data_IF_335213437455
#
_entry.id   IF_335213437455
#
_cell.length_a   1.000
_cell.length_b   1.000
_cell.length_c   1.000
_cell.angle_alpha   90.00
_cell.angle_beta   90.00
_cell.angle_gamma   90.00
#
_symmetry.space_group_name_H-M   'P 1'
#
loop_
_entity.id
_entity.type
_entity.pdbx_description
1 polymer ?
#
# COMPACT_ATOMS: atom_id res chain seq x y z
N UNK A 1 -18.41 -4.83 13.06
CA UNK A 1 -19.76 -4.52 12.27
C UNK A 1 -19.41 -5.10 10.77
N UNK A 2 -19.86 -5.74 9.82
CA UNK A 2 -18.97 -5.85 8.34
C UNK A 2 -20.24 -4.92 7.29
N UNK A 3 -18.86 -4.50 6.54
CA UNK A 3 -19.14 -3.45 6.06
C UNK A 3 -19.76 -4.19 4.26
N UNK A 4 -21.09 -4.02 3.92
CA UNK A 4 -21.61 -4.46 2.34
C UNK A 4 -21.05 -3.31 1.08
N UNK A 5 -20.19 -4.06 1.13
CA UNK A 5 -19.08 -3.75 -0.55
C UNK A 5 -19.88 -3.94 -1.48
N UNK A 6 -20.35 -2.81 -2.53
CA UNK A 6 -20.60 -3.21 -3.85
C UNK A 6 -19.94 -4.83 -4.59
N UNK A 7 -20.73 -5.27 -5.80
CA UNK A 7 -20.05 -6.11 -6.36
C UNK A 7 -19.11 -5.72 -7.11
N UNK A 8 -19.12 -4.36 -8.20
CA UNK A 8 -18.26 -3.20 -8.61
C UNK A 8 -16.82 -3.08 -7.78
N UNK A 9 -17.42 -2.37 -7.19
CA UNK A 9 -16.20 -2.00 -5.75
C UNK A 9 -15.53 -2.97 -5.25
N UNK A 10 -16.18 -4.36 -4.85
CA UNK A 10 -15.03 -5.46 -4.81
C UNK A 10 -14.14 -5.60 -5.61
N UNK A 11 -15.01 -6.10 -6.79
CA UNK A 11 -14.22 -6.41 -7.93
C UNK A 11 -12.73 -5.57 -8.20
N UNK A 12 -12.89 -4.50 -8.48
CA UNK A 12 -12.13 -2.98 -8.76
C UNK A 12 -10.56 -3.53 -7.62
N UNK A 13 -11.23 -3.66 -6.23
CA UNK A 13 -10.42 -3.92 -4.96
C UNK A 13 -9.25 -5.01 -5.19
N UNK A 14 -10.19 -6.17 -5.54
CA UNK A 14 -9.53 -7.29 -5.86
C UNK A 14 -8.31 -7.65 -6.77
N UNK A 15 -8.97 -6.68 -8.06
CA UNK A 15 -8.15 -6.38 -9.29
C UNK A 15 -7.15 -5.87 -8.97
N UNK A 16 -6.89 -4.94 -7.90
CA UNK A 16 -6.18 -3.71 -7.23
C UNK A 16 -4.97 -4.31 -6.50
N UNK A 17 -5.63 -4.98 -5.45
CA UNK A 17 -4.75 -6.36 -5.07
C UNK A 17 -4.23 -7.44 -5.77
N UNK A 18 -4.54 -7.55 -6.09
CA UNK A 18 -3.82 -9.08 -7.50
C UNK A 18 -2.88 -8.54 -7.85
N UNK A 19 -2.87 -7.01 -8.88
CA UNK A 19 -1.77 -6.33 -9.30
C UNK A 19 -0.73 -5.71 -8.42
N UNK A 20 -1.33 -5.93 -7.08
CA UNK A 20 0.32 -5.28 -6.06
C UNK A 20 0.71 -7.22 -5.80
N UNK A 21 0.24 -7.87 -5.63
CA UNK A 21 0.78 -8.98 -5.64
C UNK A 21 1.81 -9.58 -6.80
N UNK A 22 1.42 -9.24 -8.03
CA UNK A 22 2.14 -9.12 -9.12
C UNK A 22 3.34 -8.54 -9.88
N UNK A 23 3.39 -7.09 -9.33
CA UNK A 23 4.20 -5.90 -9.86
C UNK A 23 5.10 -6.47 -9.24
N UNK A 24 6.59 -5.87 -9.69
CA UNK A 24 8.05 -5.26 -8.61
C UNK A 24 8.16 -4.21 -9.39
N UNK A 25 9.14 -3.49 -8.65
CA UNK A 25 9.12 -1.34 -8.82
C UNK A 25 8.19 -0.37 -8.34
N UNK A 26 7.63 -1.05 -7.53
CA UNK A 26 6.47 0.11 -6.40
C UNK A 26 5.41 0.56 -7.14
N UNK A 27 5.27 -0.03 -8.20
CA UNK A 27 3.55 -0.20 -8.80
C UNK A 27 2.46 -0.68 -8.08
N UNK A 28 3.01 -1.95 -7.31
CA UNK A 28 2.47 -2.95 -6.19
C UNK A 28 2.07 -1.59 -5.20
N UNK A 29 2.63 -1.29 -4.42
CA UNK A 29 2.20 -0.11 -3.27
C UNK A 29 1.53 0.97 -3.87
N UNK A 30 1.56 1.39 -5.28
CA UNK A 30 0.48 2.00 -5.51
C UNK A 30 -0.92 1.30 -5.67
N UNK A 31 -0.71 0.19 -6.02
CA UNK A 31 -2.27 -1.07 -6.04
C UNK A 31 -3.02 -0.58 -4.43
N UNK A 32 -2.43 -0.98 -3.83
CA UNK A 32 -2.32 -1.13 -2.23
C UNK A 32 -3.00 0.19 -1.90
N UNK A 33 -2.21 1.02 -2.10
CA UNK A 33 -2.51 2.71 -1.64
C UNK A 33 -4.72 2.65 -2.20
N UNK A 34 -4.44 2.31 -3.98
CA UNK A 34 -5.60 3.29 -4.49
C UNK A 34 -6.64 1.92 -3.65
N UNK A 35 -6.37 0.40 -3.59
CA UNK A 35 -7.45 -0.42 -2.60
C UNK A 35 -7.79 0.28 -1.26
N UNK A 36 -6.73 0.81 -0.30
CA UNK A 36 -7.20 1.69 0.86
C UNK A 36 -7.88 2.90 1.16
N UNK A 37 -7.40 3.23 -0.29
CA UNK A 37 -8.29 4.82 -0.04
C UNK A 37 -9.57 4.50 -0.83
N UNK A 38 -10.07 3.63 -1.88
CA UNK A 38 -11.05 3.11 -1.88
C UNK A 38 -11.97 2.56 -0.41
N UNK A 39 -10.99 1.83 -0.04
CA UNK A 39 -11.89 1.02 1.53
C UNK A 39 -12.30 2.62 2.22
N UNK A 40 -11.20 3.43 2.80
CA UNK A 40 -11.22 4.66 3.26
C UNK A 40 -12.56 5.24 2.77
N UNK A 41 -12.92 5.40 1.68
CA UNK A 41 -14.47 6.14 1.07
C UNK A 41 -15.07 5.06 1.13
N UNK A 42 -15.26 4.15 1.06
CA UNK A 42 -16.59 3.27 1.26
C UNK A 42 -16.78 3.10 2.97
N UNK A 43 -15.85 2.50 3.87
CA UNK A 43 -16.42 2.50 4.74
C UNK A 43 -16.76 4.27 5.89
N UNK A 44 -16.35 5.32 4.89
CA UNK A 44 -16.22 6.36 5.91
C UNK A 44 -15.16 6.80 6.81
N UNK A 45 -14.57 7.80 6.72
CA UNK A 45 -13.25 7.85 7.59
C UNK A 45 -13.52 7.78 8.93
N UNK A 46 -14.65 8.40 9.62
CA UNK A 46 -15.02 8.66 10.94
C UNK A 46 -15.28 7.28 11.88
N UNK A 47 -16.02 6.59 10.82
CA UNK A 47 -16.26 5.04 11.44
C UNK A 47 -15.35 3.82 10.87
N UNK A 48 -14.62 4.49 10.40
CA UNK A 48 -13.21 3.45 10.01
C UNK A 48 -12.13 3.48 11.16
N UNK A 49 -12.30 4.96 11.67
CA UNK A 49 -11.55 5.40 12.58
C UNK A 49 -11.76 4.79 14.17
N UNK A 50 -13.16 4.96 14.67
CA UNK A 50 -13.67 3.80 15.45
C UNK A 50 -13.73 2.35 15.24
N UNK A 51 -13.48 1.84 13.97
CA UNK A 51 -13.92 0.54 14.02
C UNK A 51 -12.03 0.28 13.99
N UNK A 52 -11.18 0.73 14.11
CA UNK A 52 -9.84 0.40 14.54
C UNK A 52 -9.06 0.41 15.54
N UNK A 53 -10.33 1.54 16.69
CA UNK A 53 -9.83 1.53 17.59
C UNK A 53 -10.35 0.57 18.32
N UNK A 54 -11.39 -0.19 18.20
CA UNK A 54 -12.04 -1.26 18.66
C UNK A 54 -11.85 -2.44 18.29
N UNK A 55 -10.32 -2.24 17.26
CA UNK A 55 -10.29 -3.65 16.69
C UNK A 55 -10.19 -5.50 17.87
N UNK A 56 -10.71 -6.60 17.45
CA UNK A 56 -9.63 -7.22 19.14
C UNK A 56 -9.67 -8.56 17.93
N UNK A 57 -8.75 -8.38 16.96
CA UNK A 57 -8.42 -9.15 16.05
C UNK A 57 -6.78 -9.94 16.47
N UNK A 58 -5.99 -10.55 16.08
CA UNK A 58 -4.55 -11.43 16.16
C UNK A 58 -3.65 -9.66 16.15
N UNK A 59 -4.03 -9.02 15.57
CA UNK A 59 -3.57 -7.92 15.23
C UNK A 59 -3.74 -6.42 15.98
N UNK A 60 -4.78 -6.65 16.81
CA UNK A 60 -4.86 -5.83 17.30
C UNK A 60 -4.10 -4.44 18.33
N UNK A 61 -3.27 -4.69 18.63
CA UNK A 61 -2.06 -4.01 18.85
C UNK A 61 -1.72 -2.79 17.82
N UNK A 62 -1.21 -3.09 16.85
CA UNK A 62 -0.62 -2.44 15.80
C UNK A 62 -2.16 -1.79 15.26
N UNK A 63 -2.88 -2.60 15.08
CA UNK A 63 -4.57 -1.82 14.26
C UNK A 63 -5.17 -0.36 15.38
N UNK A 64 -5.57 -1.05 16.48
CA UNK A 64 -6.01 0.04 17.26
C UNK A 64 -4.88 1.29 17.38
N UNK A 65 -3.49 1.21 17.09
CA UNK A 65 -2.58 2.20 17.49
C UNK A 65 -2.74 3.06 16.13
N UNK A 66 -3.17 2.38 15.11
CA UNK A 66 -3.41 3.30 14.13
C UNK A 66 -5.03 4.16 14.07
N UNK A 67 -5.60 3.31 14.86
CA UNK A 67 -6.99 4.18 15.38
C UNK A 67 -6.80 5.01 15.92
N UNK A 68 -5.84 4.85 16.72
CA UNK A 68 -5.26 5.99 17.90
C UNK A 68 -4.86 7.41 17.45
N UNK A 69 -3.80 6.73 16.62
CA UNK A 69 -2.76 7.71 16.05
C UNK A 69 -3.29 8.71 14.67
N UNK A 70 -4.62 8.25 14.28
CA UNK A 70 -4.91 8.24 12.69
C UNK A 70 -4.92 9.49 12.63
N UNK A 71 -5.45 10.95 13.30
CA UNK A 71 -5.29 12.53 13.34
C UNK A 71 -3.46 12.91 13.95
N UNK A 72 -3.08 12.17 14.35
CA UNK A 72 -1.67 12.75 15.00
C UNK A 72 -0.85 13.23 13.43
N UNK A 73 0.23 14.10 13.84
CA UNK A 73 1.26 14.30 12.64
C UNK A 73 2.13 13.70 12.51
N UNK A 74 2.22 12.61 13.22
CA UNK A 74 2.71 11.15 12.46
C UNK A 74 1.68 9.79 11.88
N UNK A 75 0.10 10.36 12.13
CA UNK A 75 -0.84 9.64 12.32
C UNK A 75 -0.77 8.65 10.40
N UNK A 76 -1.52 7.60 10.54
CA UNK A 76 -1.89 7.21 9.42
C UNK A 76 -2.00 8.10 8.41
N UNK A 77 -3.51 8.96 8.60
CA UNK A 77 -3.87 10.00 7.66
C UNK A 77 -2.64 10.97 7.01
N UNK A 78 -1.54 10.99 7.54
CA UNK A 78 -0.62 11.92 7.27
C UNK A 78 0.24 11.12 6.69
N UNK A 79 0.38 9.68 7.08
CA UNK A 79 1.30 8.81 6.38
C UNK A 79 0.68 8.29 4.76
N UNK A 80 -0.77 8.09 4.90
CA UNK A 80 -1.45 8.22 3.27
C UNK A 80 -1.19 9.45 2.50
N UNK A 81 -1.11 10.49 2.66
CA UNK A 81 -0.70 11.66 2.27
C UNK A 81 0.63 11.83 1.64
N UNK A 82 1.63 11.09 2.60
CA UNK A 82 3.30 11.02 2.53
C UNK A 82 3.48 9.91 1.11
N UNK A 83 2.81 8.51 1.02
CA UNK A 83 2.78 7.83 -0.10
C UNK A 83 2.10 8.85 -1.48
N UNK A 84 1.29 9.34 -1.26
CA UNK A 84 0.61 9.69 -2.69
C UNK A 84 2.01 10.90 -3.28
N UNK A 85 2.35 11.74 -1.99
CA UNK A 85 3.95 12.85 -2.74
C UNK A 85 4.61 12.10 -3.27
N UNK A 86 5.21 10.68 -2.11
CA UNK A 86 6.66 9.94 -2.67
C UNK A 86 6.06 8.76 -4.09
N UNK A 87 4.65 8.34 -4.19
CA UNK A 87 4.38 8.25 -5.65
C UNK A 87 4.50 9.38 -6.56
N UNK A 88 4.00 10.26 -6.49
CA UNK A 88 4.32 11.45 -7.22
C UNK A 88 4.89 11.52 -7.71
N UNK A 89 6.13 11.81 -6.69
CA UNK A 89 7.97 12.09 -7.27
C UNK A 89 8.46 11.14 -8.02
N UNK A 90 8.28 9.70 -7.51
CA UNK A 90 8.64 8.47 -8.00
C UNK A 90 8.19 8.65 -9.99
N UNK A 91 6.99 8.98 -10.06
CA UNK A 91 6.50 8.79 -11.48
C UNK A 91 7.01 10.28 -12.14
N UNK A 92 6.77 11.61 -11.14
CA UNK A 92 7.65 12.25 -12.09
C UNK A 92 9.35 12.26 -12.31
N UNK A 93 9.95 11.53 -11.74
CA UNK A 93 11.56 11.05 -11.83
C UNK A 93 11.34 9.63 -12.79
N UNK A 94 10.61 8.91 -12.66
CA UNK A 94 10.51 8.42 -14.20
C UNK A 94 10.16 8.88 -15.48
N UNK A 95 9.38 9.75 -15.26
CA UNK A 95 8.88 10.18 -16.54
C UNK A 95 9.81 11.08 -17.17
N UNK A 96 10.59 11.33 -16.56
CA UNK A 96 11.79 12.57 -17.26
C UNK A 96 13.20 11.78 -17.63
N UNK A 97 13.19 10.35 -16.97
CA UNK A 97 14.23 9.56 -17.19
C UNK A 97 13.54 8.68 -18.41
N UNK A 98 12.74 8.41 -19.04
CA UNK A 98 11.87 7.89 -20.36
C UNK A 98 11.66 8.56 -21.21
N UNK A 99 11.60 10.00 -21.23
CA UNK A 99 10.98 10.51 -22.22
C UNK A 99 11.74 10.87 -23.29
N UNK A 100 11.35 10.14 -24.34
CA UNK A 100 12.15 10.38 -25.56
C UNK A 100 12.55 11.59 -26.43
N UNK A 101 11.48 12.80 -25.92
CA UNK A 101 11.58 14.14 -26.55
C UNK A 101 12.90 15.09 -25.99
N UNK A 102 13.21 14.71 -24.63
CA UNK A 102 14.63 15.01 -24.25
C UNK A 102 15.64 14.98 -25.42
N UNK A 103 16.41 15.76 -25.13
CA UNK A 103 17.47 16.51 -26.07
C UNK A 103 18.65 15.63 -25.17
N UNK A 104 19.47 14.68 -25.96
CA UNK A 104 20.50 13.68 -25.82
C UNK A 104 21.47 14.36 -24.19
N UNK A 105 21.57 16.19 -24.57
CA UNK A 105 22.30 16.96 -23.66
C UNK A 105 21.72 17.20 -22.65
N UNK A 106 20.72 17.48 -22.56
CA UNK A 106 19.57 17.65 -21.69
C UNK A 106 19.48 16.14 -20.78
N UNK A 107 19.18 14.96 -21.06
CA UNK A 107 19.67 13.59 -20.60
C UNK A 107 20.66 13.47 -19.84
N UNK A 108 21.95 13.80 -20.20
CA UNK A 108 23.26 13.63 -19.96
C UNK A 108 24.01 14.43 -19.11
N UNK A 109 23.13 15.51 -19.00
CA UNK A 109 23.23 16.51 -17.57
C UNK A 109 22.89 16.34 -16.67
N UNK A 110 21.36 15.72 -16.67
CA UNK A 110 20.17 15.82 -15.18
C UNK A 110 19.89 14.54 -14.99
N UNK A 111 20.15 13.13 -16.26
CA UNK A 111 19.85 11.97 -15.42
C UNK A 111 20.15 11.25 -14.45
N UNK A 112 21.50 11.63 -14.10
CA UNK A 112 22.29 11.20 -12.80
C UNK A 112 21.40 11.53 -11.50
N UNK A 113 20.99 12.90 -11.77
CA UNK A 113 20.15 13.71 -10.82
C UNK A 113 18.84 13.08 -10.58
N UNK A 114 18.26 12.93 -11.71
CA UNK A 114 16.62 12.39 -11.50
C UNK A 114 16.77 11.10 -11.20
N UNK A 115 17.85 10.33 -11.44
CA UNK A 115 17.89 8.36 -11.17
C UNK A 115 18.04 8.40 -9.94
N UNK A 116 19.25 9.58 -9.04
CA UNK A 116 19.28 9.41 -7.66
C UNK A 116 17.88 10.01 -6.95
N UNK A 117 17.25 11.09 -7.20
CA UNK A 117 15.71 11.08 -6.94
C UNK A 117 14.78 9.88 -6.90
N UNK A 118 15.00 9.37 -7.88
CA UNK A 118 14.01 7.92 -8.19
C UNK A 118 14.70 7.05 -7.21
N UNK A 119 15.97 7.06 -7.06
CA UNK A 119 16.16 5.82 -6.23
C UNK A 119 16.07 6.15 -4.73
N UNK A 120 16.26 7.54 -4.43
CA UNK A 120 15.80 8.14 -3.10
C UNK A 120 14.80 7.62 -2.12
N UNK A 121 13.56 8.05 -3.39
CA UNK A 121 12.13 7.77 -2.75
C UNK A 121 11.68 6.59 -3.36
N UNK A 122 12.24 5.81 -3.79
CA UNK A 122 11.80 4.30 -3.56
C UNK A 122 12.46 3.67 -2.80
N UNK A 123 13.61 3.98 -1.81
CA UNK A 123 13.90 3.84 -0.52
C UNK A 123 12.88 4.32 0.15
N UNK A 124 12.73 5.21 0.41
CA UNK A 124 11.65 5.66 1.50
C UNK A 124 10.60 5.19 1.80
N UNK A 125 9.99 4.59 0.37
CA UNK A 125 8.26 3.87 0.05
C UNK A 125 8.15 2.68 1.39
N UNK A 126 9.41 1.56 1.02
CA UNK A 126 8.72 0.57 2.16
C UNK A 126 8.64 0.55 3.46
N UNK A 127 9.45 1.63 3.48
CA UNK A 127 9.17 1.91 5.24
C UNK A 127 7.80 2.34 5.81
N UNK A 128 7.42 2.97 4.87
CA UNK A 128 5.50 3.46 5.19
C UNK A 128 4.93 2.16 5.06
N UNK A 129 5.14 1.06 4.30
CA UNK A 129 4.16 0.05 3.78
C UNK A 129 3.55 -0.67 4.99
N UNK A 130 4.49 -1.03 6.08
CA UNK A 130 4.19 -1.87 6.92
C UNK A 130 2.70 -1.55 8.15
N UNK A 131 2.70 -0.13 8.22
CA UNK A 131 1.07 -0.12 8.91
C UNK A 131 0.19 0.41 7.86
N UNK A 132 0.76 0.19 6.71
CA UNK A 132 -0.06 0.25 5.65
C UNK A 132 -0.74 -1.13 5.35
N UNK A 133 0.05 -2.03 5.07
CA UNK A 133 -0.56 -3.65 4.92
C UNK A 133 -1.01 -4.26 6.22
N UNK A 134 -0.97 -3.49 7.69
CA UNK A 134 -2.03 -3.58 8.45
C UNK A 134 -3.17 -3.02 8.22
N UNK A 135 -3.33 -1.83 8.04
CA UNK A 135 -4.43 -1.74 7.46
C UNK A 135 -5.29 -2.00 6.75
N UNK A 136 -4.85 -2.47 5.33
CA UNK A 136 -5.76 -2.75 4.56
C UNK A 136 -6.00 -4.78 4.70
N UNK A 137 -5.49 -5.37 6.32
CA UNK A 137 -5.21 -6.80 5.71
C UNK A 137 -6.85 -6.37 6.74
N UNK A 138 -6.87 -5.40 7.60
CA UNK A 138 -8.28 -5.26 8.85
C UNK A 138 -9.52 -4.54 8.14
N UNK A 139 -9.21 -3.69 6.97
CA UNK A 139 -10.35 -3.21 5.86
C UNK A 139 -10.65 -4.56 5.23
N UNK A 140 -9.78 -5.38 4.38
CA UNK A 140 -10.63 -6.53 3.52
C UNK A 140 -11.09 -7.45 4.69
N UNK A 141 -10.64 -7.93 6.21
CA UNK A 141 -11.53 -8.42 7.08
C UNK A 141 -12.75 -8.26 7.56
N UNK A 142 -12.69 -6.94 7.87
CA UNK A 142 -14.08 -6.31 7.95
C UNK A 142 -15.06 -5.81 7.14
N UNK A 143 -15.12 -6.60 5.98
CA UNK A 143 -16.02 -6.39 4.73
C UNK A 143 -16.12 -7.32 3.68
N UNK A 144 -17.38 -7.13 3.29
CA UNK A 144 -18.07 -8.35 2.81
C UNK A 144 -17.51 -9.21 1.46
N UNK A 145 -16.85 -8.65 0.94
CA UNK A 145 -15.64 -8.88 -0.35
C UNK A 145 -15.26 -9.96 -0.02
N UNK A 146 -14.56 -10.88 1.32
CA UNK A 146 -14.53 -12.50 1.67
C UNK A 146 -15.56 -13.03 1.73
N UNK A 147 -16.50 -12.67 1.75
CA UNK A 147 -18.10 -13.44 1.07
C UNK A 147 -18.32 -13.62 -0.11
N UNK A 148 -18.01 -12.64 -1.16
CA UNK A 148 -17.78 -12.89 -2.79
C UNK A 148 -17.25 -13.71 -3.30
N UNK A 149 -18.16 -13.84 -4.39
CA UNK A 149 -17.57 -14.89 -5.35
C UNK A 149 -17.52 -13.96 -6.55
N UNK A 150 -15.93 -13.82 -6.22
CA UNK A 150 -15.12 -13.20 -7.40
C UNK A 150 -14.92 -13.92 -7.90
N UNK A 151 -14.79 -13.66 -9.13
CA UNK A 151 -13.77 -14.36 -10.56
C UNK A 151 -12.59 -15.18 -9.82
N UNK A 152 -12.49 -16.50 -10.25
CA UNK A 152 -11.62 -17.78 -9.54
C UNK A 152 -10.11 -17.66 -10.43
N UNK A 153 -9.78 -16.53 -11.44
CA UNK A 153 -8.12 -16.01 -11.61
C UNK A 153 -8.11 -15.19 -10.69
N UNK A 154 -8.57 -14.27 -10.17
CA UNK A 154 -7.98 -13.05 -9.31
C UNK A 154 -8.19 -13.75 -8.11
N UNK A 155 -8.69 -14.69 -7.50
CA UNK A 155 -8.50 -15.93 -5.82
C UNK A 155 -7.17 -16.26 -6.55
N UNK A 156 -6.96 -17.26 -7.65
CA UNK A 156 -5.79 -17.69 -7.62
C UNK A 156 -4.61 -16.68 -7.92
N UNK A 157 -4.36 -15.27 -8.05
CA UNK A 157 -3.51 -14.38 -7.79
C UNK A 157 -3.09 -13.88 -6.57
N UNK A 158 -4.33 -13.49 -5.46
CA UNK A 158 -4.69 -13.65 -4.17
C UNK A 158 -3.37 -15.12 -3.49
N UNK A 159 -4.28 -16.29 -3.69
CA UNK A 159 -3.29 -17.73 -3.53
C UNK A 159 -1.94 -18.18 -3.74
N UNK A 160 -1.91 -17.25 -5.24
CA UNK A 160 -0.56 -17.50 -5.72
C UNK A 160 0.56 -16.56 -4.57
N UNK A 161 -0.24 -15.41 -4.77
CA UNK A 161 0.43 -13.58 -3.95
C UNK A 161 0.53 -14.45 -2.65
N UNK A 162 -0.26 -15.12 -1.75
CA UNK A 162 -0.04 -15.57 -0.38
C UNK A 162 1.05 -16.37 -0.33
N UNK A 163 1.19 -16.90 -1.02
CA UNK A 163 2.53 -18.01 -1.06
C UNK A 163 3.43 -17.50 -1.14
N UNK A 164 3.77 -15.91 -2.14
CA UNK A 164 5.08 -15.52 -2.65
C UNK A 164 4.90 -14.42 -1.36
N UNK A 165 3.73 -14.07 -0.82
CA UNK A 165 3.55 -12.92 0.24
C UNK A 165 4.11 -13.88 1.69
N UNK A 166 4.16 -14.63 1.83
CA UNK A 166 4.82 -15.04 3.07
C UNK A 166 6.47 -15.23 2.96
N UNK A 167 6.88 -15.38 1.66
CA UNK A 167 8.21 -15.10 1.21
C UNK A 167 8.88 -13.46 1.04
N UNK A 168 8.06 -12.59 -0.10
CA UNK A 168 8.47 -11.40 0.46
C UNK A 168 8.48 -10.50 1.55
N UNK A 169 6.97 -11.28 2.56
CA UNK A 169 7.18 -10.73 3.89
C UNK A 169 8.38 -11.02 4.72
N UNK A 170 9.05 -13.14 4.59
CA UNK A 170 9.97 -12.87 5.18
C UNK A 170 11.57 -12.27 4.53
N UNK A 171 11.49 -12.24 3.58
CA UNK A 171 12.51 -11.11 2.63
C UNK A 171 12.86 -9.78 3.73
N UNK A 172 11.37 -9.42 3.40
CA UNK A 172 11.78 -7.64 4.27
C UNK A 172 11.51 -7.60 5.71
N UNK A 173 11.04 -8.99 5.96
CA UNK A 173 11.45 -8.63 7.19
C UNK A 173 13.04 -9.17 7.91
N UNK A 174 13.56 -10.07 7.54
CA UNK A 174 14.42 -10.40 7.52
C UNK A 174 15.70 -8.92 7.30
N UNK A 175 15.44 -8.14 6.13
CA UNK A 175 16.43 -6.65 6.27
C UNK A 175 15.96 -6.15 7.45
N UNK A 176 14.72 -5.80 7.86
CA UNK A 176 15.18 -4.81 9.23
C UNK A 176 15.74 -5.60 10.09
N UNK A 177 17.29 -4.98 10.89
CA UNK A 177 17.92 -5.35 12.29
C UNK A 177 16.97 -4.77 12.92
N UNK A 178 16.32 -5.52 13.94
CA UNK A 178 16.02 -5.25 15.52
C UNK A 178 16.77 -4.49 15.64
N UNK A 179 17.17 -3.05 15.69
CA UNK A 179 17.39 -2.58 16.68
C UNK A 179 16.93 -2.21 17.98
N UNK A 180 17.77 -2.91 18.99
CA UNK A 180 16.92 -3.42 20.41
C UNK A 180 17.05 -4.17 20.95
N UNK A 181 17.98 -4.75 20.94
CA UNK A 181 18.77 -5.66 22.49
C UNK A 181 19.04 -4.93 23.10
N UNK A 182 18.43 -4.78 24.60
CA UNK A 182 18.59 -4.75 26.18
C UNK A 182 17.48 -5.41 26.30
#
# INVERSE_FOLDING_TARGET
MMINISPIYATTIVQKIALYCSSYNGNDVYYLKESIMLMINLYGEENLVEMLKKDNSNNKLVVRKIGEDWYKPKGMKKKLKKISLILSKIHGSYSILEDKTLTKEYKNKEKDKYFKYYLKFCKEFPKIEFNFYALFVFLIQNSSIQNMNISSQYLKVLESGGRTFGGVQKERLRETPLEGGI
#
